data_IF_611458248492
#
_entry.id   IF_611458248492
#
_cell.length_a   1.000
_cell.length_b   1.000
_cell.length_c   1.000
_cell.angle_alpha   90.00
_cell.angle_beta   90.00
_cell.angle_gamma   90.00
#
_symmetry.space_group_name_H-M   'P 1'
#
loop_
_entity.id
_entity.type
_entity.pdbx_description
1 polymer ?
#
# COMPACT_ATOMS: atom_id res chain seq x y z
N UNK A 1 -11.34 16.25 0.82
CA UNK A 1 -10.50 15.36 0.43
C UNK A 1 -9.27 15.55 1.01
N UNK A 2 -8.35 14.47 1.26
CA UNK A 2 -7.59 14.71 2.21
C UNK A 2 -6.66 13.45 2.13
N UNK A 3 -5.53 13.30 1.65
CA UNK A 3 -4.41 12.16 1.53
C UNK A 3 -2.98 12.27 2.31
N UNK A 4 -2.70 10.99 2.51
CA UNK A 4 -2.08 11.32 3.91
C UNK A 4 -1.21 9.82 3.37
N UNK A 5 0.70 10.04 3.92
CA UNK A 5 0.81 9.10 3.56
C UNK A 5 1.26 8.06 5.00
N UNK A 6 0.46 6.79 4.87
CA UNK A 6 0.55 5.55 5.81
C UNK A 6 1.84 5.56 6.26
N UNK A 7 2.74 4.97 7.05
CA UNK A 7 4.05 4.10 6.97
C UNK A 7 3.51 2.88 8.10
N UNK A 8 4.28 2.08 7.94
CA UNK A 8 4.25 0.82 8.68
C UNK A 8 4.43 1.28 10.25
N UNK A 9 3.96 0.86 10.67
CA UNK A 9 4.56 1.27 12.34
C UNK A 9 5.93 1.09 13.11
N UNK A 10 6.37 0.03 12.29
CA UNK A 10 7.61 -0.85 12.95
C UNK A 10 7.89 -1.81 11.56
N UNK A 11 8.62 -0.61 10.65
CA UNK A 11 9.55 -1.01 9.43
C UNK A 11 10.52 -1.90 9.49
N UNK A 12 10.05 -3.61 9.31
CA UNK A 12 11.58 -4.28 8.87
C UNK A 12 12.07 -3.84 7.79
N UNK A 13 13.52 -3.52 6.90
CA UNK A 13 14.08 -3.58 5.78
C UNK A 13 14.42 -4.45 5.50
N UNK A 14 14.15 -5.13 4.04
CA UNK A 14 14.72 -5.62 3.79
C UNK A 14 13.97 -5.69 1.70
N UNK A 15 14.98 -6.20 0.89
CA UNK A 15 14.43 -6.18 -0.64
C UNK A 15 14.42 -7.87 -0.46
N UNK A 16 13.03 -7.84 -1.67
CA UNK A 16 12.60 -9.38 -2.71
C UNK A 16 13.44 -9.50 -3.67
N UNK A 17 13.57 -10.68 -4.05
CA UNK A 17 13.99 -10.58 -5.56
C UNK A 17 12.91 -10.94 -6.70
N UNK A 18 12.23 -10.19 -7.07
CA UNK A 18 11.13 -10.08 -8.38
C UNK A 18 11.82 -11.39 -9.37
N UNK A 19 10.62 -12.45 -9.67
CA UNK A 19 10.92 -13.29 -10.54
C UNK A 19 10.24 -12.82 -11.78
N UNK A 20 10.99 -13.65 -13.24
CA UNK A 20 10.18 -13.30 -14.57
C UNK A 20 8.21 -13.09 -14.38
N UNK A 21 8.31 -13.72 -13.27
CA UNK A 21 6.49 -13.93 -13.55
C UNK A 21 5.91 -11.94 -12.95
N UNK A 22 6.75 -12.07 -12.11
CA UNK A 22 6.26 -10.44 -11.28
C UNK A 22 6.94 -9.50 -12.14
N UNK A 23 8.28 -9.45 -12.74
CA UNK A 23 7.99 -8.53 -14.32
C UNK A 23 7.06 -8.34 -14.68
N UNK A 24 6.51 -9.56 -15.42
CA UNK A 24 5.44 -9.25 -16.13
C UNK A 24 4.34 -8.47 -16.37
N UNK A 25 4.22 -8.57 -14.81
CA UNK A 25 2.80 -8.01 -13.85
C UNK A 25 3.09 -6.73 -13.91
N UNK A 26 4.48 -6.13 -13.89
CA UNK A 26 4.94 -5.12 -12.84
C UNK A 26 4.00 -3.82 -12.82
N UNK A 27 3.83 -3.34 -14.18
CA UNK A 27 2.73 -2.39 -14.21
C UNK A 27 1.15 -2.58 -14.17
N UNK A 28 0.62 -3.78 -13.90
CA UNK A 28 -0.78 -4.03 -13.67
C UNK A 28 -1.08 -3.44 -12.67
N UNK A 29 -2.00 -2.51 -12.63
CA UNK A 29 -2.65 -2.02 -10.63
C UNK A 29 -4.09 -3.05 -10.97
N UNK A 30 -4.03 -3.72 -10.17
CA UNK A 30 -5.46 -3.99 -9.93
C UNK A 30 -6.24 -3.53 -8.83
N UNK A 31 -7.63 -2.84 -9.20
CA UNK A 31 -8.15 -2.71 -8.24
C UNK A 31 -9.59 -3.48 -7.34
N UNK A 32 -10.01 -3.25 -6.02
CA UNK A 32 -10.84 -3.46 -5.23
C UNK A 32 -11.57 -2.66 -4.83
N UNK A 33 -12.60 -2.66 -4.73
CA UNK A 33 -13.75 -1.91 -3.83
C UNK A 33 -14.66 -2.61 -2.96
N UNK A 34 -14.89 -2.30 -2.18
CA UNK A 34 -15.93 -2.84 -0.51
C UNK A 34 -16.55 -1.50 -0.59
N UNK A 35 -18.47 -2.25 -0.03
CA UNK A 35 -18.82 -1.58 0.26
C UNK A 35 -19.25 -2.15 1.79
N UNK A 36 -19.75 -0.70 2.50
CA UNK A 36 -19.71 -1.22 3.83
C UNK A 36 -21.51 -0.66 4.31
N UNK A 37 -22.40 -0.99 4.93
CA UNK A 37 -23.85 -0.54 5.28
C UNK A 37 -23.46 0.62 6.33
N UNK A 38 -22.35 0.39 7.15
CA UNK A 38 -22.00 1.30 7.93
C UNK A 38 -20.49 2.68 7.90
N UNK A 39 -20.65 4.09 8.40
CA UNK A 39 -20.05 4.54 7.85
C UNK A 39 -18.40 3.98 8.69
N UNK A 40 -17.70 4.52 7.64
CA UNK A 40 -15.95 4.00 8.62
C UNK A 40 -15.01 5.15 9.04
N UNK A 41 -14.78 5.12 10.22
CA UNK A 41 -13.91 5.26 10.82
C UNK A 41 -12.65 5.62 10.40
N UNK A 42 -12.11 6.79 9.45
CA UNK A 42 -11.01 6.94 8.55
C UNK A 42 -9.67 7.47 9.51
N UNK A 43 -9.80 7.39 10.50
CA UNK A 43 -8.93 7.93 11.77
C UNK A 43 -8.28 6.15 12.60
N UNK A 44 -9.64 5.19 12.49
CA UNK A 44 -9.09 3.93 12.72
C UNK A 44 -8.95 3.09 12.05
N UNK A 45 -9.19 3.18 10.48
CA UNK A 45 -8.51 2.71 9.37
C UNK A 45 -7.63 3.15 9.20
N UNK A 46 -6.70 4.69 9.39
CA UNK A 46 -5.51 4.46 8.91
C UNK A 46 -5.04 3.63 10.50
N UNK A 47 -4.84 3.81 11.60
CA UNK A 47 -3.86 3.06 12.41
C UNK A 47 -3.90 1.78 12.08
N UNK A 48 -4.96 0.77 11.72
CA UNK A 48 -5.46 -0.51 11.68
C UNK A 48 -4.36 -0.20 10.43
N UNK A 49 -4.62 -0.31 8.98
CA UNK A 49 -3.14 -0.08 8.22
C UNK A 49 -2.10 -0.27 8.16
N UNK A 50 -0.98 1.07 9.21
CA UNK A 50 -0.16 0.97 9.99
C UNK A 50 0.45 -0.17 10.47
N UNK A 51 -0.76 -0.29 10.98
CA UNK A 51 -0.48 -1.57 12.27
C UNK A 51 -0.38 -3.09 10.95
N UNK A 52 -0.99 -2.85 9.99
CA UNK A 52 -1.09 -4.29 8.59
C UNK A 52 -0.09 -4.10 7.91
N UNK A 53 0.40 -3.01 7.11
CA UNK A 53 2.31 -2.58 6.65
C UNK A 53 3.60 -3.07 7.41
N UNK A 54 3.03 -3.39 9.14
CA UNK A 54 4.18 -3.62 9.62
C UNK A 54 4.19 -5.38 9.71
N UNK A 55 3.41 -6.06 9.03
CA UNK A 55 2.94 -7.46 8.92
C UNK A 55 3.20 -7.71 7.44
N UNK A 56 2.74 -7.05 6.58
CA UNK A 56 2.64 -7.24 5.63
C UNK A 56 3.67 -5.52 4.20
N UNK A 57 5.11 -6.21 4.74
CA UNK A 57 5.70 -4.91 4.51
C UNK A 57 5.69 -4.89 2.76
N UNK A 58 5.36 -5.65 1.91
CA UNK A 58 5.53 -5.84 0.61
C UNK A 58 4.55 -4.72 -0.16
N UNK A 59 3.66 -4.43 0.89
CA UNK A 59 2.80 -3.20 0.51
C UNK A 59 3.00 -1.60 0.40
N UNK A 60 4.20 -1.73 1.49
CA UNK A 60 4.87 -0.36 1.89
C UNK A 60 6.06 -0.48 1.18
N UNK A 61 6.42 -1.21 0.09
CA UNK A 61 7.56 -1.27 -0.80
C UNK A 61 7.74 -0.55 -1.81
N UNK A 62 8.81 -0.35 -2.81
CA UNK A 62 8.51 0.29 -3.96
C UNK A 62 9.58 -0.49 -4.79
N UNK A 63 8.82 -1.07 -5.83
CA UNK A 63 9.62 -1.60 -7.36
C UNK A 63 10.77 -0.84 -7.55
N UNK A 64 12.04 -1.46 -8.00
CA UNK A 64 12.98 -0.95 -8.31
C UNK A 64 13.79 -1.73 -9.47
N UNK A 65 14.08 -1.36 -10.72
CA UNK A 65 14.96 -2.17 -11.22
C UNK A 65 16.71 -1.33 -11.69
N UNK A 66 17.24 -2.12 -10.75
CA UNK A 66 18.61 -2.22 -10.87
C UNK A 66 19.87 -3.04 -11.20
N UNK A 67 20.59 -2.41 -11.82
CA UNK A 67 21.73 -3.84 -12.78
C UNK A 67 20.98 -5.05 -13.30
N UNK A 68 19.84 -4.60 -14.09
CA UNK A 68 18.79 -5.56 -15.04
C UNK A 68 18.11 -6.45 -14.20
N UNK A 69 17.94 -6.41 -12.60
CA UNK A 69 17.34 -7.35 -11.69
C UNK A 69 16.04 -5.94 -11.33
N UNK A 70 15.14 -6.46 -11.26
CA UNK A 70 13.71 -5.91 -10.23
C UNK A 70 13.96 -6.58 -8.90
N UNK A 71 13.64 -5.43 -8.41
CA UNK A 71 13.62 -6.04 -6.34
C UNK A 71 12.33 -4.82 -6.48
N UNK A 72 11.61 -5.50 -5.06
CA UNK A 72 10.90 -5.03 -4.18
C UNK A 72 11.42 -4.36 -3.05
N UNK A 73 11.68 -3.20 -2.96
CA UNK A 73 12.00 -2.51 -1.37
C UNK A 73 11.51 -2.58 -0.76
N UNK A 74 11.44 -2.79 0.41
CA UNK A 74 10.53 -2.91 1.54
C UNK A 74 11.15 -2.10 2.84
N UNK A 75 11.48 -0.53 2.68
CA UNK A 75 12.20 -0.19 3.52
C UNK A 75 11.20 1.07 4.24
N UNK A 76 9.85 0.56 3.90
CA UNK A 76 9.04 1.29 4.82
C UNK A 76 8.36 2.87 4.51
N UNK A 77 8.50 3.15 2.85
CA UNK A 77 8.26 4.34 2.09
C UNK A 77 6.72 4.80 2.11
N UNK A 78 6.00 3.41 2.74
CA UNK A 78 4.47 3.79 3.20
C UNK A 78 3.34 3.59 1.70
N UNK A 79 2.38 4.38 2.12
CA UNK A 79 1.22 3.70 1.37
C UNK A 79 -0.12 5.06 0.90
N UNK A 80 0.09 5.94 0.06
CA UNK A 80 -0.57 6.34 0.16
C UNK A 80 -2.45 6.37 0.35
N UNK A 81 -3.08 7.21 1.41
CA UNK A 81 -4.38 6.81 1.92
C UNK A 81 -4.80 8.22 1.52
N UNK A 82 -5.90 7.94 0.94
CA UNK A 82 -6.92 9.11 0.29
C UNK A 82 -8.27 8.99 1.52
N UNK A 83 -8.71 9.97 2.21
CA UNK A 83 -10.23 10.15 2.37
C UNK A 83 -10.76 11.41 1.23
N UNK A 84 -12.23 10.32 0.68
CA UNK A 84 -12.92 11.61 -0.03
C UNK A 84 -14.30 11.20 1.04
N UNK A 85 -15.29 12.55 1.45
CA UNK A 85 -16.60 12.79 1.35
C UNK A 85 -17.37 13.74 0.30
N UNK A 86 -18.58 13.19 0.03
CA UNK A 86 -19.52 13.51 -0.96
C UNK A 86 -20.65 13.67 -0.28
N UNK A 87 -21.83 14.37 -0.56
CA UNK A 87 -22.40 14.64 0.03
C UNK A 87 -24.02 13.52 -1.07
N UNK A 88 -22.89 13.77 -2.12
CA UNK A 88 -23.74 13.08 -3.08
C UNK A 88 -23.33 11.85 -3.35
N UNK A 89 -22.57 11.43 -2.60
CA UNK A 89 -22.32 9.70 -3.18
C UNK A 89 -23.87 8.74 -2.89
N UNK A 90 -24.10 8.07 -3.61
CA UNK A 90 -25.14 6.91 -3.45
C UNK A 90 -25.90 7.12 -2.70
#
# INVERSE_FOLDING_TARGET
MSTQLIRPSHPQRFDIRCNVGDAIVANLATHFVFFFERHLDSTALSRAFAQALTVLPVFAGRLSLGKGRMRLRCHGQGVPFTCVSSGRTL
#
